data_IF_612083773102
#
_entry.id   IF_612083773102
#
_cell.length_a   1.000
_cell.length_b   1.000
_cell.length_c   1.000
_cell.angle_alpha   90.00
_cell.angle_beta   90.00
_cell.angle_gamma   90.00
#
_symmetry.space_group_name_H-M   'P 1'
#
loop_
_entity.id
_entity.type
_entity.pdbx_description
1 polymer ?
#
# COMPACT_ATOMS: atom_id res chain seq x y z
N UNK A 1 -25.73 -4.35 3.61
CA UNK A 1 -26.87 -3.50 4.50
C UNK A 1 -27.96 -3.63 2.89
N UNK A 2 -29.25 -4.63 2.95
CA UNK A 2 -29.72 -4.54 1.20
C UNK A 2 -30.59 -3.34 1.37
N UNK A 3 -31.31 -2.80 0.21
CA UNK A 3 -32.25 -1.97 0.29
C UNK A 3 -33.15 -2.50 0.22
N UNK A 4 -34.30 -1.46 1.55
CA UNK A 4 -35.89 -1.41 1.26
C UNK A 4 -36.51 -2.75 0.54
N UNK A 5 -37.20 -3.68 0.95
CA UNK A 5 -38.08 -4.68 -0.17
C UNK A 5 -39.09 -4.71 0.89
N UNK A 6 -40.45 -4.41 0.16
CA UNK A 6 -41.86 -4.65 0.75
C UNK A 6 -42.08 -6.17 0.97
N UNK A 7 -42.04 -6.79 -0.64
CA UNK A 7 -42.19 -8.19 -0.69
C UNK A 7 -40.85 -9.16 -0.24
N UNK A 8 -41.68 -10.07 0.50
CA UNK A 8 -41.23 -11.05 1.30
C UNK A 8 -40.17 -12.24 0.14
N UNK A 9 -40.96 -12.17 -1.07
CA UNK A 9 -40.75 -12.61 -1.93
C UNK A 9 -39.05 -12.24 -2.96
N UNK A 10 -39.51 -10.79 -2.72
CA UNK A 10 -38.03 -10.13 -3.22
C UNK A 10 -36.80 -10.44 -2.22
N UNK A 11 -37.22 -10.67 -0.89
CA UNK A 11 -36.21 -10.58 0.49
C UNK A 11 -35.57 -12.45 -0.07
N UNK A 12 -36.61 -13.11 -0.46
CA UNK A 12 -35.83 -14.38 -0.18
C UNK A 12 -35.34 -14.30 -1.47
N UNK A 13 -35.62 -14.12 -2.71
CA UNK A 13 -35.11 -13.59 -3.88
C UNK A 13 -33.70 -13.76 -3.69
N UNK A 14 -33.25 -12.39 -2.90
CA UNK A 14 -31.94 -11.76 -2.79
C UNK A 14 -30.70 -12.81 -1.78
N UNK A 15 -31.76 -13.09 -0.98
CA UNK A 15 -31.13 -14.32 -0.20
C UNK A 15 -30.43 -15.20 -0.57
N UNK A 16 -31.52 -16.29 -1.84
CA UNK A 16 -30.97 -17.36 -2.80
C UNK A 16 -30.08 -17.16 -3.26
N UNK A 17 -29.91 -15.74 -4.18
CA UNK A 17 -28.71 -15.30 -5.17
C UNK A 17 -27.38 -14.70 -3.99
N UNK A 18 -27.49 -14.47 -3.01
CA UNK A 18 -26.84 -14.46 -2.16
C UNK A 18 -25.93 -15.74 -1.51
N UNK A 19 -26.31 -16.37 -1.54
CA UNK A 19 -26.60 -18.16 -0.98
C UNK A 19 -25.35 -18.49 -1.79
N UNK A 20 -26.00 -18.37 -3.40
CA UNK A 20 -25.36 -18.95 -4.56
C UNK A 20 -24.06 -18.34 -4.73
N UNK A 21 -24.08 -17.68 -4.63
CA UNK A 21 -22.78 -16.49 -4.89
C UNK A 21 -21.90 -17.20 -4.28
N UNK A 22 -22.19 -17.34 -3.02
CA UNK A 22 -20.89 -17.94 -2.15
C UNK A 22 -20.63 -18.93 -2.00
N UNK A 23 -21.47 -19.78 -2.68
CA UNK A 23 -21.09 -21.42 -2.69
C UNK A 23 -19.77 -21.39 -3.74
N UNK A 24 -19.40 -20.48 -4.01
CA UNK A 24 -18.06 -20.31 -5.04
C UNK A 24 -16.85 -20.07 -3.59
N UNK A 25 -17.26 -19.99 -2.36
CA UNK A 25 -16.26 -18.94 -2.15
C UNK A 25 -15.53 -20.67 -1.42
N UNK A 26 -14.35 -20.51 -1.28
CA UNK A 26 -12.96 -21.47 -0.55
C UNK A 26 -13.72 -21.32 0.95
N UNK A 27 -13.94 -20.33 1.71
CA UNK A 27 -13.85 -20.12 2.74
C UNK A 27 -15.50 -20.40 3.46
N UNK A 28 -15.50 -21.33 4.57
CA UNK A 28 -17.06 -21.66 5.11
C UNK A 28 -17.87 -20.31 5.38
N UNK A 29 -18.52 -20.32 4.81
CA UNK A 29 -19.61 -19.37 5.09
C UNK A 29 -21.30 -19.86 5.74
N UNK A 30 -21.86 -19.19 6.75
CA UNK A 30 -22.90 -19.16 7.20
C UNK A 30 -23.75 -17.75 7.28
N UNK A 31 -24.80 -17.63 6.43
CA UNK A 31 -25.98 -16.60 5.99
C UNK A 31 -26.90 -17.25 6.91
N UNK A 32 -27.51 -16.06 7.47
CA UNK A 32 -28.83 -15.94 7.81
C UNK A 32 -30.33 -15.48 6.86
N UNK A 33 -31.31 -15.31 6.98
CA UNK A 33 -31.93 -14.99 6.19
C UNK A 33 -32.68 -13.51 6.90
N UNK A 34 -32.69 -12.36 5.48
CA UNK A 34 -32.82 -11.15 5.61
C UNK A 34 -33.71 -10.75 6.82
N UNK A 35 -33.26 -9.98 7.91
CA UNK A 35 -33.88 -9.61 9.18
C UNK A 35 -35.19 -8.63 8.95
N UNK A 36 -36.45 -8.47 9.37
CA UNK A 36 -37.02 -7.33 9.31
C UNK A 36 -36.42 -5.95 9.35
N UNK A 37 -35.43 -5.41 9.34
CA UNK A 37 -34.65 -4.43 9.91
C UNK A 37 -34.08 -4.33 8.09
N UNK A 38 -34.15 -4.89 6.75
CA UNK A 38 -33.07 -5.00 5.84
C UNK A 38 -31.77 -5.77 6.29
N UNK A 39 -31.26 -6.13 7.10
CA UNK A 39 -29.64 -6.21 7.68
C UNK A 39 -29.79 -7.93 7.49
N UNK A 40 -28.51 -8.55 6.85
CA UNK A 40 -27.97 -9.76 6.59
C UNK A 40 -27.23 -10.16 7.38
N UNK A 41 -27.51 -10.91 8.55
CA UNK A 41 -26.25 -11.24 9.23
C UNK A 41 -25.52 -12.35 8.42
N UNK A 42 -24.39 -12.53 8.56
CA UNK A 42 -23.14 -13.83 8.29
C UNK A 42 -22.13 -13.88 8.74
N UNK A 43 -21.79 -15.06 9.10
CA UNK A 43 -20.06 -15.54 9.39
C UNK A 43 -19.75 -16.49 8.51
N UNK A 44 -18.09 -15.65 8.10
CA UNK A 44 -17.33 -16.65 7.07
C UNK A 44 -15.89 -16.69 8.22
N UNK A 45 -15.32 -17.50 7.56
CA UNK A 45 -14.15 -18.53 8.42
C UNK A 45 -12.73 -17.49 7.79
N UNK A 46 -12.72 -17.05 8.69
CA UNK A 46 -10.84 -16.39 8.53
C UNK A 46 -10.09 -17.47 8.28
N UNK A 47 -9.49 -18.08 7.19
CA UNK A 47 -8.53 -18.76 6.42
C UNK A 47 -7.63 -17.85 6.57
N UNK A 48 -7.15 -16.46 6.26
CA UNK A 48 -5.74 -15.80 5.64
C UNK A 48 -6.02 -14.76 6.83
N UNK A 49 -5.03 -14.07 6.89
CA UNK A 49 -4.93 -12.53 7.17
C UNK A 49 -5.96 -11.66 6.51
N UNK A 50 -6.60 -10.43 7.09
CA UNK A 50 -7.05 -9.90 6.15
C UNK A 50 -6.51 -9.23 5.49
N UNK A 51 -6.20 -8.55 4.09
CA UNK A 51 -5.64 -7.98 2.93
C UNK A 51 -5.16 -6.98 3.85
N UNK A 52 -5.89 -5.85 4.19
CA UNK A 52 -5.92 -5.13 4.86
C UNK A 52 -4.35 -5.23 5.98
N UNK A 53 -4.58 -5.74 7.12
CA UNK A 53 -3.61 -5.89 7.92
C UNK A 53 -2.48 -6.58 7.31
N UNK A 54 -2.05 -6.78 6.39
CA UNK A 54 -1.20 -6.84 5.08
C UNK A 54 -0.63 -5.83 5.15
N UNK A 55 -1.49 -4.79 4.47
CA UNK A 55 -0.83 -3.84 3.71
C UNK A 55 -0.97 -2.19 4.47
N UNK A 56 -1.81 -2.50 6.05
CA UNK A 56 -1.40 -1.21 7.01
C UNK A 56 -0.86 -1.67 7.81
N UNK A 57 -0.48 -0.36 8.98
CA UNK A 57 -0.28 -0.32 10.47
C UNK A 57 -0.95 0.35 11.02
N UNK A 58 -0.86 0.12 12.47
CA UNK A 58 -2.08 1.25 13.49
C UNK A 58 -1.24 2.29 13.52
N UNK A 59 -2.25 3.47 13.25
CA UNK A 59 -1.95 5.30 12.93
C UNK A 59 -1.49 5.90 13.76
N UNK A 60 0.11 6.31 14.02
CA UNK A 60 1.11 7.09 14.82
C UNK A 60 0.81 8.07 15.02
N UNK A 61 -0.04 8.87 14.20
CA UNK A 61 -0.45 10.58 14.31
C UNK A 61 -1.43 10.45 15.38
N UNK A 62 -2.02 9.06 15.37
CA UNK A 62 -3.33 8.99 16.04
C UNK A 62 -3.80 7.91 17.32
N UNK A 63 -2.28 7.33 17.78
CA UNK A 63 -2.24 6.75 18.26
C UNK A 63 -3.16 5.11 18.00
N UNK A 64 -3.50 4.51 17.23
CA UNK A 64 -3.95 3.90 16.74
C UNK A 64 -5.73 4.00 16.21
N UNK A 65 -6.07 5.01 16.41
CA UNK A 65 -8.03 5.42 16.13
C UNK A 65 -7.80 4.84 14.88
N UNK A 66 -7.09 5.35 14.45
CA UNK A 66 -7.29 4.90 12.65
C UNK A 66 -6.30 3.74 12.18
N UNK A 67 -5.55 3.39 10.89
CA UNK A 67 -4.60 2.66 9.78
C UNK A 67 -4.31 3.46 8.83
N UNK A 68 -2.62 3.12 8.85
CA UNK A 68 -1.86 3.94 8.01
C UNK A 68 -1.20 3.23 6.80
N UNK A 69 -1.43 2.96 5.67
CA UNK A 69 -0.17 1.97 4.90
C UNK A 69 1.07 1.66 5.28
N UNK A 70 1.62 0.38 5.70
CA UNK A 70 2.42 -0.01 5.96
C UNK A 70 3.71 0.38 5.13
N UNK A 71 4.50 0.70 6.20
CA UNK A 71 6.34 1.49 5.46
C UNK A 71 6.29 0.55 3.96
N UNK A 72 6.21 -0.80 4.55
CA UNK A 72 6.33 -1.59 3.01
C UNK A 72 5.93 -1.55 1.87
N UNK A 73 4.16 -0.89 2.51
CA UNK A 73 3.31 -0.99 0.93
C UNK A 73 3.79 0.55 0.49
N UNK A 74 4.10 1.32 1.45
CA UNK A 74 4.80 2.81 0.89
C UNK A 74 5.89 2.16 -0.04
N UNK A 75 7.25 1.75 0.30
CA UNK A 75 8.26 1.36 -0.15
C UNK A 75 7.94 0.93 -1.69
N UNK A 76 6.90 -0.09 -2.19
CA UNK A 76 6.68 -0.79 -3.12
C UNK A 76 5.80 -0.13 -4.44
N UNK A 77 5.05 1.08 -3.29
CA UNK A 77 4.85 2.05 -4.20
C UNK A 77 5.22 3.04 -5.06
N UNK A 78 6.01 3.37 -4.17
CA UNK A 78 7.31 4.50 -4.50
C UNK A 78 8.37 3.24 -5.89
N UNK A 79 8.59 2.33 -5.39
CA UNK A 79 9.15 0.80 -6.64
C UNK A 79 8.04 1.38 -7.94
N UNK A 80 7.10 1.07 -7.64
CA UNK A 80 6.47 1.43 -8.72
C UNK A 80 5.90 2.23 -9.41
N UNK A 81 6.12 3.59 -8.81
CA UNK A 81 6.16 4.53 -9.26
C UNK A 81 7.51 5.31 -10.16
N UNK A 82 8.32 4.66 -9.53
CA UNK A 82 10.39 4.90 -10.25
C UNK A 82 10.10 4.22 -11.73
N UNK A 83 9.30 3.09 -11.40
CA UNK A 83 9.47 2.32 -12.35
C UNK A 83 8.93 3.07 -14.16
N UNK A 84 7.44 3.65 -13.43
CA UNK A 84 6.65 3.99 -14.27
C UNK A 84 7.43 5.23 -15.09
N UNK A 85 7.62 6.23 -13.68
CA UNK A 85 8.67 7.33 -14.10
C UNK A 85 10.23 7.29 -14.87
N UNK A 86 10.77 6.13 -14.85
CA UNK A 86 12.35 5.90 -15.35
C UNK A 86 11.97 6.30 -17.07
N UNK A 87 11.32 5.55 -17.54
CA UNK A 87 10.76 5.43 -19.24
C UNK A 87 10.77 6.90 -19.51
N UNK A 88 10.53 7.65 -18.83
CA UNK A 88 10.35 9.22 -19.18
C UNK A 88 11.34 9.88 -18.30
N UNK A 89 12.44 9.68 -17.52
CA UNK A 89 13.70 10.45 -16.60
C UNK A 89 14.96 9.76 -17.31
N UNK A 90 15.76 10.98 -18.45
CA UNK A 90 16.80 10.88 -19.13
C UNK A 90 18.15 11.23 -17.71
N UNK A 91 17.86 11.52 -16.78
CA UNK A 91 18.88 11.76 -15.67
C UNK A 91 19.43 10.67 -15.09
N UNK A 92 20.56 10.46 -14.75
CA UNK A 92 21.18 9.31 -14.28
C UNK A 92 21.16 9.03 -12.60
N UNK A 93 21.02 10.51 -12.18
CA UNK A 93 20.45 10.75 -10.93
C UNK A 93 19.16 11.29 -10.39
N UNK A 94 18.08 10.33 -9.30
CA UNK A 94 16.72 10.67 -9.24
C UNK A 94 16.90 10.58 -7.10
N UNK A 95 17.02 11.52 -6.86
CA UNK A 95 16.47 12.14 -5.27
C UNK A 95 14.77 11.70 -5.19
N UNK A 96 14.61 11.40 -3.43
CA UNK A 96 13.52 10.42 -3.52
C UNK A 96 13.18 11.11 -1.84
N UNK A 97 12.38 11.90 -2.15
CA UNK A 97 12.18 12.90 -0.66
C UNK A 97 11.01 11.82 -0.20
N UNK A 98 10.96 11.32 1.00
CA UNK A 98 10.05 10.41 2.05
C UNK A 98 10.25 11.04 3.74
N UNK A 99 9.04 10.13 4.18
CA UNK A 99 8.95 10.14 5.81
C UNK A 99 10.30 9.76 6.45
N UNK A 100 10.93 10.38 7.33
CA UNK A 100 11.98 9.53 7.85
C UNK A 100 11.84 7.43 8.04
N UNK A 101 10.69 7.33 8.55
CA UNK A 101 10.44 6.22 8.42
C UNK A 101 10.22 5.12 7.81
N UNK A 102 9.84 5.64 6.57
CA UNK A 102 9.90 5.33 5.25
C UNK A 102 11.43 5.24 4.38
N UNK A 103 12.20 6.39 4.70
CA UNK A 103 13.86 6.43 4.26
C UNK A 103 14.35 5.23 4.98
N UNK A 104 14.16 4.64 6.43
CA UNK A 104 14.25 3.51 7.16
C UNK A 104 14.17 2.54 6.42
N UNK A 105 13.41 2.00 6.34
CA UNK A 105 12.72 1.01 5.35
C UNK A 105 12.98 0.72 3.99
N UNK A 106 13.36 1.76 3.74
CA UNK A 106 13.77 1.52 1.98
C UNK A 106 15.63 1.47 2.23
N UNK A 107 16.10 1.97 3.38
CA UNK A 107 17.52 1.63 3.67
C UNK A 107 18.24 0.23 3.99
N UNK A 108 17.02 -0.15 4.88
CA UNK A 108 16.86 -1.38 5.95
C UNK A 108 16.62 -2.42 5.18
N UNK A 109 15.46 -2.44 5.61
CA UNK A 109 14.47 -3.83 5.30
C UNK A 109 14.38 -4.09 3.73
N UNK A 110 13.97 -3.42 2.90
CA UNK A 110 14.07 -3.04 1.30
C UNK A 110 15.26 -2.61 0.74
N UNK A 111 16.54 -2.31 1.33
CA UNK A 111 17.46 -2.10 0.86
C UNK A 111 17.67 -2.73 -0.86
N UNK A 112 17.75 -4.21 -0.57
CA UNK A 112 17.64 -5.17 -1.70
C UNK A 112 16.72 -4.97 -2.81
N UNK A 113 15.37 -4.36 -2.67
CA UNK A 113 14.83 -3.54 -3.76
C UNK A 113 15.51 -2.83 -3.97
N UNK A 114 16.07 -1.65 -3.65
CA UNK A 114 16.19 -0.44 -4.30
C UNK A 114 17.67 -0.66 -4.87
N UNK A 115 18.68 -1.72 -4.74
CA UNK A 115 19.75 -2.32 -5.22
C UNK A 115 19.03 -2.77 -7.00
N UNK A 116 18.34 -3.56 -6.97
CA UNK A 116 17.70 -4.49 -7.74
C UNK A 116 17.15 -3.34 -8.67
N UNK A 117 16.29 -2.30 -8.11
CA UNK A 117 15.59 -1.24 -8.88
C UNK A 117 16.96 -0.50 -9.25
N UNK A 118 17.92 0.01 -8.96
CA UNK A 118 19.09 0.85 -9.32
C UNK A 118 19.67 0.05 -10.43
N UNK A 119 19.98 -0.76 -10.49
CA UNK A 119 20.59 -1.98 -11.30
C UNK A 119 19.82 -2.08 -12.83
N UNK A 120 18.67 -1.99 -12.53
CA UNK A 120 17.93 -2.19 -13.55
C UNK A 120 17.35 -1.08 -13.99
N UNK A 121 16.91 -0.15 -13.64
CA UNK A 121 16.99 1.24 -14.12
C UNK A 121 18.08 2.61 -14.85
N UNK A 122 19.54 1.36 -14.50
CA UNK A 122 21.23 1.90 -14.65
C UNK A 122 21.21 3.70 -14.23
N UNK A 123 20.17 3.88 -12.82
CA UNK A 123 20.32 4.88 -12.03
C UNK A 123 20.35 4.75 -11.20
N UNK A 124 21.15 5.92 -10.21
CA UNK A 124 21.60 6.82 -9.30
C UNK A 124 20.07 7.19 -8.02
N UNK A 125 20.45 6.39 -7.02
CA UNK A 125 18.71 7.04 -5.56
C UNK A 125 19.77 7.47 -4.89
N UNK A 126 19.63 8.82 -4.11
CA UNK A 126 19.40 9.34 -3.50
C UNK A 126 18.08 9.39 -2.48
N UNK A 127 18.53 9.23 -0.99
CA UNK A 127 16.83 9.09 -0.28
C UNK A 127 16.90 10.26 0.49
N UNK A 128 16.03 10.91 0.76
CA UNK A 128 16.24 12.01 1.42
C UNK A 128 14.92 12.01 2.48
N UNK A 129 15.19 11.97 3.84
CA UNK A 129 14.71 12.02 4.97
C UNK A 129 14.34 13.51 5.23
N UNK A 130 12.76 13.92 4.76
CA UNK A 130 11.80 15.13 5.51
C UNK A 130 10.85 14.71 6.52
N UNK A 131 11.44 15.44 7.70
CA UNK A 131 10.10 14.96 8.91
C UNK A 131 9.23 16.28 8.55
N UNK A 132 8.63 16.64 7.92
CA UNK A 132 7.39 17.16 7.56
C UNK A 132 6.45 16.66 6.30
N UNK A 133 6.66 15.44 5.74
CA UNK A 133 5.95 14.97 5.08
C UNK A 133 5.33 13.80 6.06
N UNK A 134 4.14 13.58 5.43
CA UNK A 134 3.62 12.14 6.15
C UNK A 134 3.81 10.71 6.02
N UNK A 135 3.51 10.37 6.13
CA UNK A 135 4.14 8.80 5.94
C UNK A 135 3.82 8.55 5.12
N UNK A 136 2.85 8.14 4.48
CA UNK A 136 2.28 8.28 2.66
C UNK A 136 2.76 9.26 1.51
N UNK A 137 3.30 10.31 1.84
CA UNK A 137 3.84 11.38 1.02
C UNK A 137 5.12 10.89 0.39
N UNK A 138 5.68 10.88 -0.50
CA UNK A 138 6.63 11.00 -1.54
C UNK A 138 6.76 11.55 -2.67
N UNK A 139 7.99 12.33 -2.80
CA UNK A 139 8.23 13.23 -3.90
C UNK A 139 9.47 13.12 -4.84
N UNK A 140 9.48 12.63 -6.29
CA UNK A 140 10.40 12.53 -6.96
C UNK A 140 11.34 13.73 -7.16
N UNK A 141 12.45 14.21 -7.49
CA UNK A 141 13.17 15.00 -7.82
C UNK A 141 14.15 14.55 -8.97
N UNK A 142 14.47 15.17 -10.15
CA UNK A 142 15.19 14.89 -10.87
C UNK A 142 16.70 16.07 -10.90
N UNK A 143 17.87 15.90 -11.03
CA UNK A 143 19.02 16.71 -10.87
C UNK A 143 19.89 16.24 -11.71
N UNK A 144 19.73 17.52 -12.38
CA UNK A 144 20.66 17.69 -13.91
C UNK A 144 22.08 17.44 -13.80
N UNK A 145 22.85 17.90 -12.27
CA UNK A 145 23.99 18.57 -12.00
C UNK A 145 25.01 17.49 -11.37
N UNK A 146 26.14 17.20 -11.52
CA UNK A 146 27.15 16.25 -11.14
C UNK A 146 27.43 15.67 -9.64
N UNK A 147 27.99 14.89 -9.79
CA UNK A 147 27.76 13.53 -8.68
C UNK A 147 28.26 14.36 -7.45
N UNK A 148 28.44 14.35 -6.50
CA UNK A 148 29.25 14.14 -5.67
C UNK A 148 30.05 13.01 -5.53
N UNK A 149 30.92 13.03 -5.41
CA UNK A 149 32.20 11.99 -5.40
C UNK A 149 31.39 11.05 -4.41
N UNK A 150 30.76 10.03 -5.12
CA UNK A 150 30.19 8.67 -4.79
C UNK A 150 30.39 7.60 -5.68
N UNK A 151 30.78 6.53 -5.24
CA UNK A 151 30.78 5.19 -6.50
C UNK A 151 29.76 5.17 -6.96
N UNK A 152 29.76 4.16 -8.21
CA UNK A 152 28.34 4.19 -8.75
C UNK A 152 28.02 2.33 -7.92
N UNK A 153 26.92 2.98 -7.86
CA UNK A 153 26.14 1.80 -7.11
C UNK A 153 25.61 2.42 -5.52
N UNK A 154 25.99 3.53 -5.05
CA UNK A 154 25.89 3.99 -3.89
C UNK A 154 24.79 4.17 -3.64
N UNK A 155 23.31 4.30 -2.64
CA UNK A 155 22.11 4.94 -1.76
C UNK A 155 22.90 6.01 -0.57
N UNK A 156 23.06 7.20 -1.14
CA UNK A 156 23.17 8.22 -0.80
C UNK A 156 22.18 8.54 0.91
N UNK A 157 22.52 8.79 1.43
CA UNK A 157 21.01 8.93 2.59
C UNK A 157 21.43 10.73 2.89
N UNK A 158 20.81 11.93 2.53
CA UNK A 158 20.79 13.18 3.15
C UNK A 158 20.06 12.84 4.37
N UNK A 159 20.54 13.28 5.59
CA UNK A 159 18.98 13.61 6.59
C UNK A 159 19.49 15.47 6.91
N UNK A 160 18.20 16.01 6.23
CA UNK A 160 17.97 17.59 6.87
C UNK A 160 17.83 17.31 8.66
N UNK A 161 18.26 18.30 9.00
CA UNK A 161 18.13 18.60 10.55
C UNK A 161 16.93 18.66 10.77
#
# INVERSE_FOLDING_TARGET
>A
DFIDMEKENNRERVYRALEDALKEDRAKTQILKISKLGLVEMTRKRVRESLQRTTTEPCFYCDGAGVLKSRTTVAYEIYRAMVREAEYMHQCMVHIAVHPRVAQTLLDSEASMVEELAGRLDKRFVIEARGDFHLEQYEFRVVDDEPPLFAAGEVAVRLEK
#
